data_IF_751873160053
#
_entry.id   IF_751873160053
#
_cell.length_a   1.000
_cell.length_b   1.000
_cell.length_c   1.000
_cell.angle_alpha   90.00
_cell.angle_beta   90.00
_cell.angle_gamma   90.00
#
_symmetry.space_group_name_H-M   'P 1'
#
loop_
_entity.id
_entity.type
_entity.pdbx_description
1 polymer ?
#
# COMPACT_ATOMS: atom_id res chain seq x y z
N UNK A 1 -16.33 -5.16 -62.76
CA UNK A 1 -15.84 -4.83 -61.59
C UNK A 1 -15.44 -6.48 -61.08
N UNK A 2 -14.11 -6.60 -61.40
CA UNK A 2 -13.20 -8.35 -61.54
C UNK A 2 -13.41 -8.67 -59.82
N UNK A 3 -14.43 -9.52 -59.68
CA UNK A 3 -14.10 -10.43 -58.42
C UNK A 3 -13.18 -11.20 -58.13
N UNK A 4 -12.00 -9.93 -56.99
CA UNK A 4 -11.11 -10.90 -56.58
C UNK A 4 -11.41 -12.62 -56.42
N UNK A 5 -10.52 -13.52 -57.36
CA UNK A 5 -10.69 -14.69 -56.96
C UNK A 5 -9.58 -14.60 -56.34
N UNK A 6 -9.77 -15.56 -54.80
CA UNK A 6 -8.99 -15.91 -54.13
C UNK A 6 -8.45 -17.05 -54.13
N UNK A 7 -6.66 -17.15 -53.95
CA UNK A 7 -6.01 -18.84 -54.07
C UNK A 7 -6.77 -19.07 -52.69
N UNK A 8 -5.94 -20.52 -52.80
CA UNK A 8 -5.80 -21.54 -52.12
C UNK A 8 -5.26 -20.78 -50.88
N UNK A 9 -3.91 -20.23 -50.80
CA UNK A 9 -3.34 -19.86 -50.23
C UNK A 9 -4.08 -18.20 -49.58
N UNK A 10 -4.75 -17.42 -50.00
CA UNK A 10 -5.40 -16.36 -49.70
C UNK A 10 -6.79 -16.94 -48.58
N UNK A 11 -7.08 -18.19 -48.85
CA UNK A 11 -8.15 -18.72 -47.77
C UNK A 11 -7.71 -19.37 -46.57
N UNK A 12 -6.64 -20.18 -46.73
CA UNK A 12 -5.45 -20.12 -45.90
C UNK A 12 -4.84 -19.21 -44.93
N UNK A 13 -4.44 -18.21 -45.46
CA UNK A 13 -4.07 -16.93 -44.62
C UNK A 13 -5.20 -15.84 -44.01
N UNK A 14 -6.61 -15.94 -44.34
CA UNK A 14 -7.80 -15.80 -43.83
C UNK A 14 -8.01 -16.08 -42.98
N UNK A 15 -8.19 -17.85 -43.06
CA UNK A 15 -8.32 -18.86 -41.82
C UNK A 15 -7.74 -18.23 -40.86
N UNK A 16 -5.99 -18.31 -40.73
CA UNK A 16 -5.39 -18.12 -40.31
C UNK A 16 -5.54 -16.73 -39.09
N UNK A 17 -5.54 -15.71 -40.06
CA UNK A 17 -6.18 -14.29 -39.65
C UNK A 17 -7.42 -14.16 -38.57
N UNK A 18 -8.28 -14.83 -39.05
CA UNK A 18 -10.03 -15.00 -38.22
C UNK A 18 -9.46 -15.89 -37.10
N UNK A 19 -8.63 -16.66 -36.71
CA UNK A 19 -8.37 -17.65 -35.98
C UNK A 19 -7.20 -16.56 -34.66
N UNK A 20 -6.46 -15.89 -35.24
CA UNK A 20 -6.07 -14.89 -34.37
C UNK A 20 -6.81 -13.74 -33.82
N UNK A 21 -7.53 -13.45 -34.81
CA UNK A 21 -8.47 -12.35 -34.09
C UNK A 21 -9.42 -12.85 -33.20
N UNK A 22 -10.06 -13.98 -33.56
CA UNK A 22 -10.90 -14.99 -32.47
C UNK A 22 -9.75 -15.11 -31.29
N UNK A 23 -8.99 -15.68 -31.05
CA UNK A 23 -7.77 -15.51 -29.95
C UNK A 23 -8.03 -14.29 -29.27
N UNK A 24 -7.65 -13.80 -29.94
CA UNK A 24 -7.14 -12.22 -29.41
C UNK A 24 -8.42 -11.27 -28.70
N UNK A 25 -9.44 -11.84 -29.07
CA UNK A 25 -10.59 -11.25 -29.15
C UNK A 25 -11.24 -11.92 -27.66
N UNK A 26 -10.71 -13.32 -27.37
CA UNK A 26 -11.17 -14.12 -26.27
C UNK A 26 -10.05 -14.08 -24.97
N UNK A 27 -8.84 -13.45 -25.16
CA UNK A 27 -7.56 -13.05 -24.54
C UNK A 27 -8.05 -11.74 -24.17
N UNK A 28 -8.48 -10.70 -24.90
CA UNK A 28 -9.02 -9.25 -24.12
C UNK A 28 -10.31 -9.55 -23.47
N UNK A 29 -11.52 -10.29 -23.67
CA UNK A 29 -12.49 -10.38 -23.15
C UNK A 29 -11.86 -11.16 -21.85
N UNK A 30 -10.93 -11.86 -21.92
CA UNK A 30 -10.69 -12.95 -20.22
C UNK A 30 -9.75 -11.78 -19.31
N UNK A 31 -8.86 -10.87 -19.90
CA UNK A 31 -8.73 -9.97 -19.80
C UNK A 31 -9.55 -8.68 -18.92
N UNK A 32 -10.13 -8.53 -19.59
CA UNK A 32 -11.37 -7.28 -19.29
C UNK A 32 -11.88 -8.03 -18.47
N UNK A 33 -12.63 -9.15 -18.22
CA UNK A 33 -13.38 -9.41 -17.61
C UNK A 33 -12.39 -9.95 -15.91
N UNK A 34 -11.27 -10.29 -16.11
CA UNK A 34 -10.32 -10.57 -14.72
C UNK A 34 -10.49 -8.96 -14.34
N UNK A 35 -9.69 -8.13 -14.99
CA UNK A 35 -9.17 -6.99 -14.44
C UNK A 35 -10.88 -5.95 -13.78
N UNK A 36 -11.68 -6.33 -14.44
CA UNK A 36 -13.11 -6.09 -13.91
C UNK A 36 -13.82 -6.61 -13.17
N UNK A 37 -13.41 -7.71 -12.92
CA UNK A 37 -14.21 -8.89 -12.17
C UNK A 37 -13.92 -8.38 -10.70
N UNK A 38 -15.72 -8.56 -10.33
CA UNK A 38 -15.71 -8.89 -8.74
C UNK A 38 -14.74 -8.21 -7.61
N UNK A 39 -14.76 -7.10 -7.22
CA UNK A 39 -14.37 -6.54 -6.09
C UNK A 39 -14.27 -7.38 -5.00
N UNK A 40 -13.50 -7.36 -4.16
CA UNK A 40 -14.53 -7.56 -2.28
C UNK A 40 -15.72 -6.27 -2.38
N UNK A 41 -16.93 -6.79 -2.26
CA UNK A 41 -17.88 -5.98 -2.03
C UNK A 41 -17.55 -4.77 -0.94
N UNK A 42 -17.64 -3.44 -0.94
CA UNK A 42 -17.91 -2.55 -0.23
C UNK A 42 -18.34 -2.77 0.70
N UNK A 43 -18.47 -2.87 2.23
CA UNK A 43 -19.20 -2.54 3.49
C UNK A 43 -19.57 -0.72 4.07
N UNK A 44 -20.18 -1.27 4.17
CA UNK A 44 -21.11 0.41 4.96
C UNK A 44 -20.95 0.86 6.33
N UNK A 45 -21.02 1.85 6.54
CA UNK A 45 -20.47 2.78 8.27
C UNK A 45 -20.85 1.56 8.81
N UNK A 46 -22.41 0.63 8.84
CA UNK A 46 -22.95 0.04 9.62
C UNK A 46 -22.59 -1.50 9.94
N UNK A 47 -21.24 -1.50 9.02
CA UNK A 47 -20.56 -2.99 9.06
C UNK A 47 -20.50 -3.37 10.14
N UNK A 48 -20.38 -4.34 10.97
CA UNK A 48 -20.54 -5.22 11.86
C UNK A 48 -18.70 -4.93 12.42
N UNK A 49 -18.58 -4.65 13.82
CA UNK A 49 -17.24 -4.31 14.34
C UNK A 49 -15.82 -4.76 13.97
N UNK A 50 -16.28 -6.21 14.01
CA UNK A 50 -14.81 -7.76 13.47
C UNK A 50 -14.89 -7.43 11.35
N UNK A 51 -15.83 -6.51 10.95
CA UNK A 51 -15.04 -6.61 9.38
C UNK A 51 -14.84 -4.92 9.06
N UNK A 52 -13.89 -5.30 8.12
CA UNK A 52 -13.55 -4.18 7.36
C UNK A 52 -14.41 -3.33 6.73
N UNK A 53 -14.52 -2.06 7.36
CA UNK A 53 -16.05 -1.12 6.35
C UNK A 53 -15.08 -0.09 5.49
N UNK A 54 -15.05 -0.13 4.06
CA UNK A 54 -14.56 0.66 3.25
C UNK A 54 -15.17 2.39 3.49
N UNK A 55 -16.96 2.49 3.71
CA UNK A 55 -17.19 3.72 4.04
C UNK A 55 -16.85 3.99 5.15
N UNK A 56 -16.03 3.58 6.61
CA UNK A 56 -15.22 3.87 7.89
C UNK A 56 -14.36 4.43 6.61
N UNK A 57 -13.42 3.87 6.15
CA UNK A 57 -11.98 4.26 5.94
C UNK A 57 -12.04 5.73 5.44
N UNK A 58 -13.16 5.91 3.74
CA UNK A 58 -13.12 6.57 3.69
C UNK A 58 -13.62 7.44 4.18
N UNK A 59 -13.92 8.30 5.24
CA UNK A 59 -14.15 9.60 5.75
C UNK A 59 -12.97 9.79 6.57
N UNK A 60 -11.94 8.57 6.82
CA UNK A 60 -10.55 8.72 7.04
C UNK A 60 -9.74 9.77 6.01
N UNK A 61 -9.93 9.14 4.77
CA UNK A 61 -9.34 9.89 3.38
C UNK A 61 -10.32 11.46 3.42
N UNK A 62 -11.14 11.55 3.22
CA UNK A 62 -11.76 12.81 3.19
C UNK A 62 -11.68 13.84 4.46
N UNK A 63 -11.36 13.46 5.71
CA UNK A 63 -10.32 14.07 6.42
C UNK A 63 -8.76 14.35 5.51
N UNK A 64 -8.25 13.73 5.48
CA UNK A 64 -6.52 13.47 5.30
C UNK A 64 -6.19 14.18 4.04
N UNK A 65 -7.45 14.23 2.69
CA UNK A 65 -7.32 14.33 1.19
C UNK A 65 -8.08 15.96 0.74
N UNK A 66 -8.97 15.93 1.92
CA UNK A 66 -10.60 16.77 1.56
C UNK A 66 -10.14 17.86 2.34
N UNK A 67 -10.43 17.65 3.86
CA UNK A 67 -9.93 18.67 4.86
C UNK A 67 -8.68 19.49 4.85
N UNK A 68 -7.66 18.42 4.66
CA UNK A 68 -6.62 18.99 5.48
C UNK A 68 -5.85 19.41 4.00
N UNK A 69 -5.74 20.63 3.82
CA UNK A 69 -5.07 21.17 1.86
C UNK A 69 -3.82 20.62 2.32
N UNK A 70 -3.17 19.52 1.60
CA UNK A 70 -2.25 18.70 1.35
C UNK A 70 -1.32 18.84 2.19
N UNK A 71 -0.73 17.57 2.07
CA UNK A 71 0.55 16.74 3.19
C UNK A 71 1.90 16.72 2.82
N UNK A 72 2.41 17.81 1.95
CA UNK A 72 3.73 17.61 1.60
C UNK A 72 4.60 17.69 3.15
N UNK A 73 5.69 17.13 3.07
CA UNK A 73 6.71 17.98 3.98
C UNK A 73 7.19 19.06 3.97
N UNK A 74 7.07 19.28 5.09
CA UNK A 74 7.37 20.75 5.94
C UNK A 74 6.14 21.73 5.84
N UNK A 75 4.49 21.52 5.06
CA UNK A 75 3.71 21.90 5.31
C UNK A 75 2.82 21.73 6.86
N UNK A 76 2.15 22.80 6.90
CA UNK A 76 0.66 22.74 7.94
C UNK A 76 0.22 21.50 7.63
N UNK A 77 -0.39 20.94 6.30
CA UNK A 77 -1.27 20.59 6.57
C UNK A 77 -0.92 18.76 6.97
N UNK A 78 0.85 18.64 6.55
CA UNK A 78 1.62 17.17 7.21
C UNK A 78 0.87 17.32 8.52
N UNK A 79 1.79 18.17 9.31
CA UNK A 79 1.45 18.33 10.68
C UNK A 79 -0.30 17.94 11.38
N UNK A 80 -1.12 18.43 10.96
CA UNK A 80 -2.82 18.09 10.84
C UNK A 80 -2.78 17.03 10.73
N UNK A 81 -2.29 16.40 9.78
CA UNK A 81 -2.79 14.60 9.54
C UNK A 81 -1.88 13.88 10.26
N UNK A 82 -0.42 14.27 11.11
CA UNK A 82 0.02 13.94 11.73
C UNK A 82 -1.13 13.55 13.10
N UNK A 83 -1.33 15.14 13.49
CA UNK A 83 -2.31 15.50 15.06
C UNK A 83 -3.99 14.33 14.51
N UNK A 84 -3.95 14.18 13.21
CA UNK A 84 -4.89 13.20 13.06
C UNK A 84 -5.16 12.06 13.34
N UNK A 85 -3.91 11.57 12.92
CA UNK A 85 -3.66 9.57 13.00
C UNK A 85 -3.59 9.65 14.37
N UNK A 86 -2.95 10.60 15.12
CA UNK A 86 -2.78 10.30 16.26
C UNK A 86 -3.67 10.15 17.50
N UNK A 87 -4.92 11.18 16.67
CA UNK A 87 -6.27 11.36 17.39
C UNK A 87 -6.80 9.73 17.34
N UNK A 88 -6.80 9.55 16.38
CA UNK A 88 -7.46 8.37 16.02
C UNK A 88 -6.88 7.26 16.60
N UNK A 89 -5.36 7.39 16.88
CA UNK A 89 -5.08 6.19 17.11
C UNK A 89 -5.49 6.09 18.76
N UNK A 90 -4.94 7.26 19.33
CA UNK A 90 -5.93 7.59 20.80
C UNK A 90 -7.30 7.01 20.93
N UNK A 91 -7.76 7.34 19.89
CA UNK A 91 -9.31 7.26 20.37
C UNK A 91 -9.56 5.49 20.17
N UNK A 92 -8.65 4.82 19.77
CA UNK A 92 -8.44 3.11 18.90
C UNK A 92 -8.66 2.37 20.27
N UNK A 93 -7.17 3.24 21.20
CA UNK A 93 -6.81 2.50 22.61
C UNK A 93 -7.82 2.91 23.30
N UNK A 94 -8.15 3.59 23.59
CA UNK A 94 -9.48 4.11 24.61
C UNK A 94 -10.41 2.87 24.27
N UNK A 95 -10.16 1.89 23.20
CA UNK A 95 -11.51 0.53 23.08
C UNK A 95 -10.90 -0.50 23.53
N UNK A 96 -9.89 -0.42 23.98
CA UNK A 96 -9.22 -2.10 23.74
C UNK A 96 -9.22 -3.10 25.31
N UNK A 97 -9.45 -3.82 24.91
CA UNK A 97 -9.58 -4.95 26.16
C UNK A 97 -8.60 -5.20 26.99
N UNK A 98 -8.66 -5.48 28.21
CA UNK A 98 -7.86 -5.46 29.46
C UNK A 98 -6.61 -6.97 29.14
N UNK A 99 -7.25 -7.63 27.89
CA UNK A 99 -5.62 -8.38 27.57
C UNK A 99 -4.98 -7.92 26.21
N UNK A 100 -5.20 -7.03 25.81
CA UNK A 100 -4.69 -6.45 25.13
C UNK A 100 -4.05 -4.95 25.30
N UNK A 101 -2.65 -4.73 24.72
CA UNK A 101 -1.67 -3.36 24.89
C UNK A 101 -1.27 -3.01 23.82
N UNK A 102 -1.83 -1.59 23.93
CA UNK A 102 -1.93 -0.87 22.96
C UNK A 102 -0.49 0.10 23.23
N UNK A 103 0.00 0.74 22.50
CA UNK A 103 1.44 1.59 22.34
C UNK A 103 1.51 2.38 21.33
N UNK A 104 1.49 3.69 21.91
CA UNK A 104 1.42 4.97 20.16
C UNK A 104 2.88 5.71 20.81
N UNK A 105 3.22 5.59 19.62
CA UNK A 105 4.59 6.74 19.47
C UNK A 105 4.28 7.43 17.81
N UNK A 106 5.14 8.11 18.44
CA UNK A 106 5.58 9.75 17.50
C UNK A 106 7.14 9.63 17.62
N UNK A 107 7.17 9.35 16.36
CA UNK A 107 9.38 9.32 16.10
C UNK A 107 9.71 10.15 15.45
N UNK A 108 10.66 10.97 15.52
CA UNK A 108 11.54 12.15 14.35
C UNK A 108 12.73 11.70 14.03
N UNK A 109 13.07 10.77 12.71
CA UNK A 109 13.96 10.41 12.30
C UNK A 109 14.61 11.54 11.54
N UNK A 110 16.29 11.14 11.30
CA UNK A 110 16.91 11.73 10.98
C UNK A 110 18.24 10.70 10.28
N UNK A 111 18.87 11.17 9.25
CA UNK A 111 19.73 9.90 8.41
C UNK A 111 20.36 10.23 7.19
N UNK A 112 20.95 9.65 6.60
CA UNK A 112 22.15 10.09 5.43
C UNK A 112 22.20 8.43 5.27
N UNK A 113 21.58 8.06 3.58
CA UNK A 113 22.16 6.93 2.71
C UNK A 113 22.07 7.40 1.50
N UNK A 114 22.68 6.56 0.23
CA UNK A 114 22.89 6.31 -1.04
C UNK A 114 21.64 5.22 -1.35
N UNK A 115 21.35 5.64 -2.61
CA UNK A 115 20.28 5.17 -3.30
C UNK A 115 20.79 4.82 -4.48
N UNK A 116 21.07 3.81 -5.49
CA UNK A 116 20.93 3.76 -6.74
C UNK A 116 19.29 3.92 -7.62
N UNK A 117 19.19 4.86 -8.22
CA UNK A 117 17.63 5.37 -8.98
C UNK A 117 17.70 5.73 -10.00
N UNK A 118 17.18 5.25 -11.32
CA UNK A 118 17.48 5.04 -12.19
C UNK A 118 18.89 4.86 -13.15
N UNK A 119 19.33 4.17 -12.60
CA UNK A 119 20.56 4.14 -12.97
C UNK A 119 22.17 5.01 -12.05
N UNK A 120 21.74 5.91 -11.73
CA UNK A 120 21.93 6.65 -11.11
C UNK A 120 22.52 6.64 -9.79
N UNK A 121 23.39 6.96 -8.81
CA UNK A 121 23.76 6.58 -7.65
C UNK A 121 23.66 8.23 -7.42
N UNK A 122 22.30 8.41 -5.80
CA UNK A 122 21.93 9.27 -5.31
C UNK A 122 22.25 9.44 -3.60
N UNK A 123 22.80 10.44 -3.06
CA UNK A 123 23.25 10.61 -1.79
C UNK A 123 21.97 11.71 -1.24
N UNK A 124 21.43 10.98 -0.20
CA UNK A 124 20.66 11.81 0.60
C UNK A 124 20.62 12.15 2.36
N UNK A 125 20.37 12.88 2.43
CA UNK A 125 20.54 13.26 3.79
C UNK A 125 19.45 14.33 4.40
N UNK A 126 18.90 13.80 5.27
CA UNK A 126 17.62 14.63 5.60
C UNK A 126 17.46 14.35 7.17
N UNK A 127 16.80 15.30 7.63
CA UNK A 127 16.20 15.68 9.04
C UNK A 127 15.00 16.29 9.90
N UNK A 128 14.73 15.19 10.24
CA UNK A 128 13.21 16.07 11.43
C UNK A 128 12.24 15.55 10.86
N UNK A 129 12.15 14.50 9.99
CA UNK A 129 10.78 13.77 9.29
C UNK A 129 10.27 12.85 10.29
N UNK A 130 9.10 12.79 10.56
CA UNK A 130 7.97 12.87 11.81
C UNK A 130 7.55 10.65 11.14
N UNK A 131 7.68 9.98 12.19
CA UNK A 131 6.77 8.51 11.81
C UNK A 131 5.75 8.48 13.19
N UNK A 132 4.70 7.86 12.67
CA UNK A 132 3.41 7.70 13.84
C UNK A 132 3.54 6.07 14.08
N UNK A 133 3.71 5.83 14.95
CA UNK A 133 3.34 4.54 15.06
C UNK A 133 2.37 3.59 16.07
N UNK A 134 1.72 2.27 15.65
CA UNK A 134 1.22 1.80 16.83
C UNK A 134 1.56 0.51 16.84
N UNK A 135 1.74 0.01 18.32
CA UNK A 135 2.01 -1.55 18.01
C UNK A 135 0.64 -1.94 19.11
N UNK A 136 0.00 -3.00 19.08
CA UNK A 136 -1.43 -4.07 18.88
C UNK A 136 -0.71 -5.16 19.43
N UNK A 137 -0.46 -5.32 20.75
CA UNK A 137 0.03 -6.65 21.52
C UNK A 137 -0.80 -7.31 22.52
N UNK A 138 -0.65 -8.38 22.64
CA UNK A 138 -1.22 -9.14 23.73
C UNK A 138 -0.55 -8.45 25.28
N UNK A 139 -0.79 -8.72 26.10
CA UNK A 139 -0.59 -8.13 27.39
C UNK A 139 0.57 -9.21 28.20
N UNK A 140 0.81 -10.55 27.38
CA UNK A 140 1.86 -11.61 28.18
C UNK A 140 2.86 -11.20 26.77
N UNK A 141 3.05 -9.92 25.92
CA UNK A 141 3.77 -10.28 24.81
C UNK A 141 5.00 -9.38 24.98
N UNK A 142 6.34 -10.20 25.03
CA UNK A 142 7.54 -9.45 25.28
C UNK A 142 7.93 -8.30 23.93
N UNK A 143 8.97 -7.06 24.67
CA UNK A 143 9.01 -6.04 23.89
C UNK A 143 10.05 -7.10 22.29
N UNK A 144 10.58 -7.80 22.65
CA UNK A 144 11.15 -8.41 21.68
C UNK A 144 10.82 -9.51 20.62
N UNK A 145 9.35 -9.67 20.62
CA UNK A 145 8.87 -10.91 19.81
C UNK A 145 8.82 -10.59 19.05
N UNK A 146 8.86 -11.24 17.58
CA UNK A 146 8.43 -11.27 16.55
C UNK A 146 7.15 -10.53 16.14
N UNK A 147 7.09 -9.73 15.45
CA UNK A 147 6.03 -8.90 14.82
C UNK A 147 5.96 -8.59 13.36
N UNK A 148 4.73 -8.36 13.29
CA UNK A 148 4.13 -7.95 11.81
C UNK A 148 4.08 -6.68 11.32
N UNK A 149 4.72 -5.50 10.80
CA UNK A 149 4.60 -4.36 10.33
C UNK A 149 3.51 -4.25 9.32
N UNK A 150 2.31 -3.39 9.36
CA UNK A 150 1.73 -2.69 8.24
C UNK A 150 2.30 -1.15 7.83
N UNK A 151 2.68 -1.36 6.49
CA UNK A 151 3.25 -0.04 6.48
C UNK A 151 2.28 1.02 5.40
N UNK A 152 1.92 2.43 5.42
CA UNK A 152 1.83 3.24 4.36
C UNK A 152 2.70 4.51 4.55
N UNK A 153 2.48 5.67 4.15
CA UNK A 153 3.22 6.52 3.67
C UNK A 153 1.84 7.58 4.09
N UNK A 154 1.94 9.00 4.92
CA UNK A 154 1.13 10.18 4.93
C UNK A 154 1.34 11.28 4.56
N UNK A 155 2.28 11.40 4.00
CA UNK A 155 3.04 12.81 3.26
C UNK A 155 2.01 12.36 1.89
N UNK A 156 2.52 13.74 0.92
CA UNK A 156 2.06 13.27 -0.43
C UNK A 156 3.23 14.48 -1.32
N UNK A 157 3.06 13.94 -2.40
CA UNK A 157 3.61 14.84 -3.51
C UNK A 157 3.01 16.39 -3.54
N UNK A 158 3.97 17.04 -4.17
CA UNK A 158 3.64 18.41 -4.49
C UNK A 158 2.61 19.02 -5.20
N UNK A 159 1.54 19.33 -4.77
CA UNK A 159 0.53 19.86 -5.73
C UNK A 159 -0.75 18.75 -5.95
N UNK A 160 -0.23 17.10 -5.08
CA UNK A 160 -1.74 16.24 -4.96
C UNK A 160 -2.08 16.50 -3.43
N UNK A 161 -3.43 16.67 -3.44
CA UNK A 161 -4.04 16.58 -2.03
C UNK A 161 -4.17 14.77 -1.86
N UNK A 162 -3.82 13.77 -2.81
CA UNK A 162 -2.89 12.61 -2.16
C UNK A 162 -4.40 11.42 -1.37
N UNK A 163 -5.14 12.17 -2.35
CA UNK A 163 -6.37 10.61 -2.04
C UNK A 163 -5.79 9.16 -2.20
N UNK A 164 -6.13 8.88 -3.38
CA UNK A 164 -5.01 7.77 -3.47
C UNK A 164 -3.94 7.27 -2.85
N UNK A 165 -2.78 8.40 -3.29
CA UNK A 165 -1.21 8.12 -2.93
C UNK A 165 -1.22 9.37 -1.76
N UNK A 166 -0.81 9.09 -0.42
CA UNK A 166 -1.12 7.55 0.11
C UNK A 166 -2.46 7.45 1.09
N UNK A 167 -3.08 8.76 1.00
CA UNK A 167 -4.45 9.04 1.59
C UNK A 167 -5.64 7.22 2.14
N UNK A 168 -5.37 6.79 1.02
CA UNK A 168 -6.31 5.64 1.47
C UNK A 168 -5.82 4.66 2.08
N UNK A 169 -4.06 4.28 2.01
CA UNK A 169 -3.47 3.60 2.64
C UNK A 169 -3.77 3.88 4.09
N UNK A 170 -2.90 5.04 4.53
CA UNK A 170 -3.65 5.67 5.85
C UNK A 170 -4.81 5.16 6.57
N UNK A 171 -5.67 5.52 5.52
CA UNK A 171 -7.07 4.97 6.36
C UNK A 171 -7.41 3.57 6.14
N UNK A 172 -6.94 2.89 5.35
CA UNK A 172 -6.72 1.25 5.43
C UNK A 172 -5.98 0.57 6.56
N UNK A 173 -4.71 1.63 6.79
CA UNK A 173 -4.73 1.02 8.03
C UNK A 173 -5.13 1.31 9.25
N UNK A 174 -5.63 2.39 9.33
CA UNK A 174 -6.54 2.81 10.60
C UNK A 174 -7.56 2.18 10.98
N UNK A 175 -8.81 1.74 10.05
CA UNK A 175 -9.50 0.77 10.06
C UNK A 175 -9.55 -0.97 10.47
N UNK A 176 -8.50 -1.28 9.60
CA UNK A 176 -7.40 -2.00 9.78
C UNK A 176 -7.11 -2.17 11.79
N UNK A 177 -6.39 -1.25 11.84
CA UNK A 177 -5.89 -1.17 13.74
C UNK A 177 -7.44 -1.00 14.42
N UNK A 178 -8.36 -0.18 13.43
CA UNK A 178 -9.86 0.14 14.28
C UNK A 178 -10.46 -1.50 14.41
N UNK A 179 -10.10 -1.94 13.25
CA UNK A 179 -10.61 -3.65 13.41
C UNK A 179 -9.98 -4.58 14.42
N UNK A 180 -8.72 -4.72 14.99
CA UNK A 180 -7.80 -5.54 15.12
C UNK A 180 -8.33 -5.39 16.84
N UNK A 181 -8.67 -3.78 17.09
CA UNK A 181 -8.97 -3.87 18.88
C UNK A 181 -10.63 -4.05 18.91
N UNK A 182 -11.58 -3.69 17.90
CA UNK A 182 -12.89 -3.70 18.36
C UNK A 182 -13.50 -4.75 18.00
N UNK A 183 -12.77 -5.89 17.39
CA UNK A 183 -13.50 -7.51 16.95
C UNK A 183 -13.07 -8.04 18.41
N UNK A 184 -12.66 -7.50 19.63
CA UNK A 184 -11.94 -8.42 20.64
C UNK A 184 -10.82 -9.55 20.49
N UNK A 185 -10.18 -9.50 19.26
CA UNK A 185 -9.46 -10.39 18.59
C UNK A 185 -8.20 -9.94 19.40
N UNK A 186 -7.34 -11.53 20.36
CA UNK A 186 -6.28 -11.16 20.44
C UNK A 186 -5.26 -11.42 19.94
N UNK A 187 -4.09 -10.64 19.00
CA UNK A 187 -3.42 -11.26 18.68
C UNK A 187 -2.08 -11.59 18.98
N UNK A 188 -1.85 -12.94 18.17
CA UNK A 188 -0.75 -13.84 18.40
C UNK A 188 0.87 -13.83 18.71
N UNK A 189 0.81 -12.63 17.89
CA UNK A 189 2.37 -11.49 17.84
C UNK A 189 1.69 -10.18 17.68
N UNK A 190 2.77 -9.02 18.36
CA UNK A 190 2.46 -8.27 17.75
C UNK A 190 2.23 -7.83 16.43
N UNK A 191 1.63 -6.22 16.49
CA UNK A 191 1.66 -5.98 15.06
C UNK A 191 1.56 -4.77 14.89
N UNK A 192 2.83 -3.90 14.62
CA UNK A 192 3.26 -2.94 14.31
C UNK A 192 2.74 -2.29 13.20
N UNK A 193 1.33 -1.21 13.28
CA UNK A 193 1.48 -0.03 12.03
C UNK A 193 2.47 1.36 12.33
N UNK A 194 2.97 1.46 10.67
CA UNK A 194 3.87 2.41 10.47
C UNK A 194 3.40 3.54 9.81
N UNK A 195 2.88 4.52 9.95
CA UNK A 195 2.46 5.85 9.74
C UNK A 195 3.78 6.59 9.04
N UNK A 196 4.49 6.42 7.92
CA UNK A 196 5.81 7.09 7.88
C UNK A 196 5.57 8.24 7.19
N UNK A 197 6.66 9.15 7.20
CA UNK A 197 6.47 10.39 6.51
C UNK A 197 7.48 10.26 5.61
N UNK A 198 7.35 11.41 4.63
CA UNK A 198 8.72 11.47 3.74
C UNK A 198 9.09 10.58 2.67
N UNK A 199 7.81 9.51 2.40
CA UNK A 199 8.12 8.96 1.29
C UNK A 199 8.20 9.09 0.29
N UNK A 200 7.64 10.22 -0.10
CA UNK A 200 7.74 11.16 -1.50
C UNK A 200 8.70 11.83 -1.59
N UNK A 201 9.77 11.74 -1.02
CA UNK A 201 10.83 12.15 -0.92
C UNK A 201 12.07 11.24 -0.60
N UNK A 202 11.81 10.13 -1.45
CA UNK A 202 12.89 8.70 -1.34
C UNK A 202 13.22 7.93 0.06
N UNK A 203 12.05 7.78 0.47
CA UNK A 203 11.24 6.62 1.64
C UNK A 203 12.28 6.99 3.06
N UNK A 204 12.35 8.41 2.97
CA UNK A 204 13.18 8.77 4.26
C UNK A 204 12.53 8.26 5.45
N UNK A 205 11.23 8.39 5.74
CA UNK A 205 10.83 7.78 7.13
C UNK A 205 10.97 6.55 7.03
N UNK A 206 10.63 5.48 6.52
CA UNK A 206 11.17 3.95 6.04
C UNK A 206 12.43 3.73 6.89
N UNK A 207 13.56 4.49 6.03
CA UNK A 207 14.76 4.52 6.01
C UNK A 207 15.10 4.69 7.80
N UNK A 208 14.80 6.12 8.03
CA UNK A 208 14.24 6.39 9.54
C UNK A 208 14.38 5.75 10.67
N UNK A 209 12.65 4.67 10.16
CA UNK A 209 12.58 3.22 11.45
C UNK A 209 13.45 2.83 11.26
N UNK A 210 14.11 1.93 10.15
CA UNK A 210 14.58 0.76 10.20
C UNK A 210 15.92 1.03 10.45
N UNK A 211 16.64 2.45 10.80
CA UNK A 211 17.81 2.79 11.38
C UNK A 211 17.74 3.17 13.03
N UNK A 212 16.74 3.69 12.92
CA UNK A 212 16.78 4.58 14.44
C UNK A 212 15.60 3.79 15.06
N UNK A 213 14.37 2.91 15.22
CA UNK A 213 13.68 2.77 15.92
C UNK A 213 13.68 1.34 16.82
N UNK A 214 13.70 1.50 17.84
CA UNK A 214 13.78 -0.01 18.96
C UNK A 214 13.06 -1.20 18.54
N UNK A 215 12.06 -1.26 17.82
CA UNK A 215 11.22 -2.04 17.32
C UNK A 215 11.46 -2.46 15.71
N UNK A 216 12.50 -2.64 15.13
CA UNK A 216 13.30 -2.30 13.71
C UNK A 216 13.50 -3.88 13.87
N UNK A 217 14.25 -4.38 14.48
CA UNK A 217 14.45 -5.79 15.08
C UNK A 217 14.05 -6.90 15.30
N UNK A 218 12.75 -6.40 15.52
CA UNK A 218 11.17 -7.00 15.79
C UNK A 218 10.35 -7.50 14.93
N UNK A 219 10.53 -6.69 13.17
CA UNK A 219 9.97 -6.79 12.26
C UNK A 219 10.09 -8.39 11.70
N UNK A 220 9.55 -9.29 11.37
CA UNK A 220 9.88 -10.90 11.41
C UNK A 220 9.18 -10.51 9.88
N UNK A 221 7.62 -9.66 9.54
CA UNK A 221 7.56 -9.95 8.18
C UNK A 221 6.48 -8.32 7.85
N UNK A 222 6.81 -8.07 6.81
CA UNK A 222 5.48 -6.97 6.59
C UNK A 222 5.00 -6.87 5.42
N UNK A 223 4.10 -6.57 5.25
CA UNK A 223 2.77 -5.07 4.43
C UNK A 223 2.94 -4.45 4.13
N UNK A 224 3.37 -3.75 2.64
CA UNK A 224 3.25 -2.24 2.74
C UNK A 224 2.09 -2.26 1.18
N UNK A 225 1.73 -1.08 2.01
CA UNK A 225 0.31 -0.71 1.02
C UNK A 225 0.37 0.94 0.37
N UNK A 226 0.29 0.70 -0.87
CA UNK A 226 0.64 2.05 -1.66
C UNK A 226 -0.32 2.09 -2.75
N UNK A 227 -0.13 3.43 -3.21
CA UNK A 227 -1.20 3.76 -4.47
C UNK A 227 -0.30 3.94 -5.80
N UNK A 228 -0.29 3.90 -6.93
CA UNK A 228 0.31 4.40 -8.52
C UNK A 228 -1.43 4.61 -9.08
N UNK A 229 -2.49 5.11 -8.55
CA UNK A 229 -3.52 5.63 -8.87
C UNK A 229 -4.76 5.41 -8.34
N UNK A 230 -5.75 5.54 -8.33
CA UNK A 230 -7.10 5.90 -7.23
C UNK A 230 -7.95 5.07 -7.65
N UNK A 231 -8.07 4.09 -8.30
CA UNK A 231 -8.69 2.72 -7.89
C UNK A 231 -8.06 1.30 -8.69
N UNK A 232 -9.14 0.52 -8.84
CA UNK A 232 -9.10 -0.88 -10.15
C UNK A 232 -8.62 -1.94 -8.81
N UNK A 233 -8.00 -2.93 -8.84
CA UNK A 233 -7.22 -3.86 -8.20
C UNK A 233 -5.94 -3.44 -7.37
N UNK A 234 -6.18 -4.19 -6.00
CA UNK A 234 -4.40 -4.40 -5.35
C UNK A 234 -3.83 -5.12 -6.07
N UNK A 235 -3.05 -4.89 -6.55
CA UNK A 235 -1.54 -6.03 -7.06
C UNK A 235 -0.61 -5.94 -5.83
N UNK A 236 -0.32 -7.17 -5.66
CA UNK A 236 1.34 -7.68 -4.94
C UNK A 236 2.15 -7.41 -6.52
N UNK A 237 2.67 -6.23 -6.29
CA UNK A 237 3.88 -6.11 -7.45
C UNK A 237 5.22 -6.59 -7.19
N UNK A 238 5.89 -6.41 -5.99
CA UNK A 238 6.75 -7.07 -5.28
C UNK A 238 6.54 -7.96 -4.39
N UNK A 239 7.24 -9.40 -3.83
CA UNK A 239 7.44 -10.05 -2.77
C UNK A 239 8.84 -10.40 -2.55
N UNK A 240 9.23 -10.56 -1.02
CA UNK A 240 10.49 -11.53 -0.88
C UNK A 240 11.20 -10.57 0.69
N UNK A 241 11.88 -11.08 0.78
CA UNK A 241 12.86 -12.04 0.50
C UNK A 241 11.95 -13.35 0.55
N UNK A 242 12.18 -14.01 -0.41
CA UNK A 242 11.85 -15.43 -0.06
C UNK A 242 10.09 -15.55 -0.68
N UNK A 243 9.18 -17.03 -1.20
CA UNK A 243 8.22 -17.25 -1.48
C UNK A 243 7.16 -17.65 -0.73
N UNK A 244 7.22 -17.28 0.91
CA UNK A 244 6.40 -18.16 1.46
C UNK A 244 5.52 -16.65 1.54
N UNK A 245 5.62 -15.34 1.81
CA UNK A 245 4.81 -14.36 1.91
C UNK A 245 3.47 -14.04 0.82
N UNK A 246 3.53 -14.39 -0.28
CA UNK A 246 3.40 -14.60 -1.13
C UNK A 246 2.05 -16.03 -1.19
N UNK A 247 2.61 -16.85 -0.85
CA UNK A 247 2.16 -18.26 -0.78
C UNK A 247 1.20 -18.21 0.86
N UNK A 248 1.49 -17.06 1.57
CA UNK A 248 0.37 -16.56 2.71
C UNK A 248 -0.79 -15.69 2.07
N UNK A 249 -0.45 -14.94 1.14
CA UNK A 249 -1.63 -14.25 0.87
C UNK A 249 -2.27 -14.54 -0.08
N UNK A 250 -1.85 -15.66 -1.57
CA UNK A 250 -2.53 -16.42 -2.06
C UNK A 250 -3.75 -17.68 -1.68
N UNK A 251 -3.33 -18.02 -0.16
CA UNK A 251 -4.57 -18.47 0.51
C UNK A 251 -5.24 -17.92 1.64
N UNK A 252 -4.51 -16.46 1.64
CA UNK A 252 -5.62 -15.48 2.86
C UNK A 252 -6.37 -15.28 2.10
N UNK A 253 -5.96 -14.28 1.49
CA UNK A 253 -6.40 -13.17 0.05
C UNK A 253 -7.89 -13.48 0.00
N UNK A 254 -9.59 -13.12 -0.01
CA UNK A 254 -10.11 -13.59 -0.51
C UNK A 254 -10.12 -13.62 -2.11
N UNK A 255 -9.65 -12.90 -2.77
CA UNK A 255 -9.26 -12.92 -4.03
C UNK A 255 -7.39 -12.06 -4.06
N UNK A 256 -6.74 -13.36 -3.87
CA UNK A 256 -5.52 -12.74 -4.62
C UNK A 256 -5.51 -12.36 -6.08
N UNK A 257 -4.81 -11.26 -5.86
CA UNK A 257 -4.06 -10.73 -7.34
C UNK A 257 -2.34 -10.20 -6.71
N UNK A 258 -1.72 -11.13 -7.83
CA UNK A 258 -0.03 -11.18 -7.69
C UNK A 258 -0.42 -12.11 -9.20
N UNK A 259 1.52 -11.15 -9.72
CA UNK A 259 1.99 -11.85 -10.91
C UNK A 259 3.41 -11.44 -10.79
N UNK A 260 4.13 -12.62 -11.24
CA UNK A 260 5.59 -12.54 -11.34
C UNK A 260 6.10 -11.23 -12.07
N UNK A 261 5.30 -11.00 -13.15
CA UNK A 261 5.63 -9.74 -13.75
C UNK A 261 5.37 -8.51 -13.59
N UNK A 262 4.83 -8.36 -12.76
CA UNK A 262 5.22 -6.35 -12.29
C UNK A 262 5.91 -6.47 -11.50
N UNK A 263 6.82 -7.62 -10.38
CA UNK A 263 7.74 -7.86 -9.73
C UNK A 263 9.29 -7.62 -10.59
N UNK A 264 8.97 -8.16 -12.07
CA UNK A 264 10.09 -8.18 -13.08
C UNK A 264 10.29 -6.77 -13.84
N UNK A 265 9.07 -6.00 -13.97
CA UNK A 265 9.25 -4.97 -14.70
C UNK A 265 9.22 -4.10 -13.74
N UNK A 266 9.05 -3.96 -12.27
CA UNK A 266 9.44 -3.04 -10.84
C UNK A 266 10.59 -2.34 -11.51
N UNK A 267 11.42 -3.01 -11.26
CA UNK A 267 12.45 -2.33 -11.83
C UNK A 267 12.89 -1.18 -13.13
N UNK A 268 12.16 -1.12 -13.92
CA UNK A 268 11.56 -0.70 -14.82
C UNK A 268 11.24 0.81 -14.97
N UNK A 269 10.33 0.30 -13.76
CA UNK A 269 9.30 1.75 -13.29
C UNK A 269 10.25 2.85 -13.02
N UNK A 270 10.05 4.23 -13.66
CA UNK A 270 10.45 5.39 -12.44
C UNK A 270 10.40 5.64 -11.24
N UNK A 271 9.52 4.84 -10.26
CA UNK A 271 9.60 5.08 -8.69
C UNK A 271 9.96 3.72 -8.18
N UNK A 272 9.73 3.57 -6.88
CA UNK A 272 10.03 2.92 -5.53
C UNK A 272 9.00 2.92 -4.71
N UNK A 273 9.04 2.25 -3.48
CA UNK A 273 8.39 2.22 -2.32
C UNK A 273 9.18 1.96 -1.03
N UNK A 274 8.93 2.55 -0.59
CA UNK A 274 9.70 1.94 1.17
C UNK A 274 9.14 0.55 1.10
N UNK A 275 8.97 -0.35 0.54
CA UNK A 275 9.00 -2.16 0.31
C UNK A 275 10.69 -2.40 0.27
N UNK A 276 11.64 -1.51 -0.62
CA UNK A 276 12.73 -1.37 -0.69
C UNK A 276 13.55 -1.52 0.78
N UNK A 277 13.16 0.02 1.35
CA UNK A 277 13.49 -0.04 2.51
C UNK A 277 13.81 -1.14 3.58
N UNK A 278 12.60 -1.51 3.51
CA UNK A 278 12.45 -3.04 4.54
C UNK A 278 12.82 -4.26 3.83
N UNK A 279 12.66 -5.01 2.44
CA UNK A 279 13.10 -5.91 2.42
C UNK A 279 14.38 -6.04 0.96
N UNK A 280 15.20 -5.09 1.28
CA UNK A 280 16.44 -4.74 0.17
C UNK A 280 17.64 -4.04 0.81
N UNK A 281 17.54 -2.62 1.08
CA UNK A 281 18.56 -1.74 1.31
C UNK A 281 18.95 -1.66 2.99
N UNK A 282 18.23 -2.05 3.83
CA UNK A 282 18.45 -2.12 5.17
C UNK A 282 17.79 -3.12 6.23
N UNK A 283 16.47 -3.75 5.03
CA UNK A 283 16.88 -5.24 6.28
C UNK A 283 17.10 -6.76 5.06
N UNK A 284 16.47 -7.38 5.83
CA UNK A 284 16.25 -8.72 4.89
C UNK A 284 14.90 -9.65 5.47
N UNK A 285 13.62 -8.45 5.48
CA UNK A 285 12.44 -8.71 6.25
C UNK A 285 11.87 -9.14 4.90
N UNK A 286 11.34 -10.79 5.25
CA UNK A 286 10.10 -11.14 4.25
C UNK A 286 8.44 -10.08 3.77
N UNK A 287 7.95 -9.59 2.80
CA UNK A 287 6.87 -9.14 2.95
C UNK A 287 6.57 -8.96 1.52
N UNK A 288 5.65 -8.48 1.58
CA UNK A 288 4.40 -7.88 0.51
C UNK A 288 4.64 -6.19 0.35
N UNK A 289 4.33 -5.75 -1.32
CA UNK A 289 3.84 -4.45 -1.87
C UNK A 289 3.38 -4.40 -2.55
N UNK A 290 1.68 -4.20 -1.94
CA UNK A 290 0.64 -3.79 -2.63
C UNK A 290 -0.24 -2.70 -2.74
N UNK A 291 -0.13 -2.41 -4.08
CA UNK A 291 -0.01 -1.21 -5.16
C UNK A 291 -1.87 -0.92 -5.89
N UNK A 292 -2.37 -0.17 -5.35
CA UNK A 292 -3.46 0.48 -6.28
C UNK A 292 -2.93 0.83 -7.63
N UNK A 293 -3.43 -0.20 -9.28
CA UNK A 293 -2.88 0.44 -10.21
C UNK A 293 -3.76 1.09 -11.39
N UNK A 294 -4.82 1.39 -11.11
CA UNK A 294 -5.81 1.72 -12.03
C UNK A 294 -5.98 3.41 -11.81
N UNK A 295 -5.98 4.15 -12.86
CA UNK A 295 -5.91 5.43 -12.73
C UNK A 295 -4.55 6.74 -12.43
N UNK A 296 -3.67 5.93 -12.94
CA UNK A 296 -2.36 6.57 -12.97
C UNK A 296 -1.78 7.64 -13.51
N UNK A 297 -3.21 8.29 -14.16
CA UNK A 297 -3.13 9.87 -14.53
C UNK A 297 -3.40 10.69 -13.87
N UNK A 298 -3.72 10.46 -12.44
CA UNK A 298 -4.20 10.99 -11.49
C UNK A 298 -2.86 11.11 -10.43
N UNK A 299 -2.28 9.82 -10.50
CA UNK A 299 -1.03 9.97 -9.87
C UNK A 299 -0.45 10.72 -9.55
N UNK A 300 0.28 11.29 -8.10
CA UNK A 300 1.21 12.47 -8.00
C UNK A 300 0.90 13.95 -9.05
N UNK A 301 -0.72 14.43 -9.29
CA UNK A 301 -1.05 15.63 -9.63
C UNK A 301 -2.30 15.88 -8.77
N UNK A 302 -3.12 17.01 -9.21
CA UNK A 302 -3.98 17.69 -8.04
C UNK A 302 -5.00 17.39 -8.29
N UNK A 303 -4.99 15.98 -9.57
CA UNK A 303 -6.42 15.85 -9.48
C UNK A 303 -6.70 14.04 -8.55
N UNK A 304 -5.70 13.61 -7.62
CA UNK A 304 -5.88 12.87 -6.96
C UNK A 304 -6.74 13.67 -5.91
N UNK A 305 -8.00 13.16 -5.65
CA UNK A 305 -9.12 13.66 -4.81
C UNK A 305 -10.17 12.65 -5.07
N UNK A 306 -10.60 12.54 -3.52
CA UNK A 306 -11.81 11.74 -2.43
C UNK A 306 -12.79 11.43 -3.95
N UNK A 307 -13.35 12.54 -4.66
CA UNK A 307 -14.53 12.40 -5.27
C UNK A 307 -14.04 11.04 -6.70
N UNK A 308 -12.71 10.78 -6.92
CA UNK A 308 -11.66 10.09 -7.90
C UNK A 308 -11.54 8.51 -7.65
N UNK A 309 -11.76 8.26 -5.85
CA UNK A 309 -11.54 6.95 -5.46
C UNK A 309 -12.81 6.03 -5.87
#
# INVERSE_FOLDING_TARGET
MALLRLSSGDVAGIKVLFALLVLYGLLSYVSHFVIWMKFVTPLGSDAPLDRFSEARAIEHVRVLAGDIGGRQEGTQGLRQAAVYIKTQLEMIKTRAALNVSVEIEETVVNGSFNMDFLGYSISLTYRGHSNILLRISSVDAKENDPSVLLNGHFDTTPGSPGAGDCGSCVASLLEVARLTIDSGWVPPRPIIFLFNGAEELFMLGAHGFMTTHRWRDTVGAFINIEASGTGGFDLVCQSGPGSWPSSVYAKSAPRPMGNSLAQDVFGVIPGDTDYRIFAVDYGDIPGLDIIFLLGGYFYHTSFDTVERL
#
